data_IF_220209696051
#
_entry.id   IF_220209696051
#
_cell.length_a   1.000
_cell.length_b   1.000
_cell.length_c   1.000
_cell.angle_alpha   90.00
_cell.angle_beta   90.00
_cell.angle_gamma   90.00
#
_symmetry.space_group_name_H-M   'P 1'
#
loop_
_entity.id
_entity.type
_entity.pdbx_description
1 polymer ?
#
# COMPACT_ATOMS: atom_id res chain seq x y z
N UNK A 1 12.71 -19.06 -23.50
CA UNK A 1 12.13 -18.08 -24.63
C UNK A 1 12.40 -16.99 -23.63
N UNK A 2 13.11 -16.19 -23.41
CA UNK A 2 12.59 -14.96 -22.78
C UNK A 2 11.67 -13.49 -23.79
N UNK A 3 10.52 -13.45 -23.15
CA UNK A 3 9.77 -12.47 -23.66
C UNK A 3 10.39 -11.45 -23.84
N UNK A 4 10.96 -10.51 -24.69
CA UNK A 4 11.30 -9.10 -23.67
C UNK A 4 10.12 -7.99 -24.52
N UNK A 5 9.73 -7.77 -23.44
CA UNK A 5 8.47 -6.83 -23.29
C UNK A 5 8.66 -6.25 -24.23
N UNK A 6 7.76 -5.39 -25.22
CA UNK A 6 8.34 -4.37 -26.03
C UNK A 6 7.67 -3.26 -25.15
N UNK A 7 8.76 -1.65 -25.42
CA UNK A 7 8.58 -0.54 -25.05
C UNK A 7 7.18 -0.14 -24.79
N UNK A 8 6.19 0.03 -25.96
CA UNK A 8 5.19 0.56 -25.92
C UNK A 8 3.97 -0.28 -24.90
N UNK A 9 4.23 -1.73 -24.78
CA UNK A 9 3.82 -2.53 -23.79
C UNK A 9 4.16 -2.31 -22.38
N UNK A 10 5.75 -2.31 -22.23
CA UNK A 10 6.24 -1.42 -20.78
C UNK A 10 5.68 -0.26 -20.49
N UNK A 11 5.02 0.36 -21.47
CA UNK A 11 4.53 2.36 -20.74
C UNK A 11 3.59 2.19 -20.75
N UNK A 12 2.60 0.91 -21.53
CA UNK A 12 1.16 0.99 -20.91
C UNK A 12 1.04 -0.11 -19.18
N UNK A 13 1.62 -0.97 -19.30
CA UNK A 13 2.07 -1.71 -17.81
C UNK A 13 2.71 -0.59 -16.95
N UNK A 14 3.68 0.20 -17.01
CA UNK A 14 4.11 1.04 -16.00
C UNK A 14 2.81 2.24 -15.64
N UNK A 15 2.15 3.31 -16.69
CA UNK A 15 1.24 3.69 -16.25
C UNK A 15 -0.18 2.92 -15.26
N UNK A 16 -0.64 1.97 -15.82
CA UNK A 16 -1.60 1.10 -14.71
C UNK A 16 -0.74 0.77 -13.57
N UNK A 17 0.32 0.47 -13.47
CA UNK A 17 0.71 -0.12 -12.02
C UNK A 17 0.91 1.19 -11.53
N UNK A 18 1.25 2.19 -12.01
CA UNK A 18 1.89 3.53 -11.44
C UNK A 18 0.38 3.93 -10.78
N UNK A 19 -0.80 3.44 -11.60
CA UNK A 19 -2.19 4.28 -11.03
C UNK A 19 -2.67 3.32 -10.35
N UNK A 20 -2.31 2.01 -9.63
CA UNK A 20 -2.36 1.00 -8.88
C UNK A 20 -2.11 1.16 -7.37
N UNK A 21 -0.94 1.63 -7.68
CA UNK A 21 0.46 2.20 -6.85
C UNK A 21 -0.28 3.27 -5.57
N UNK A 22 -0.87 4.08 -6.86
CA UNK A 22 -1.39 5.78 -5.77
C UNK A 22 -2.59 5.19 -5.21
N UNK A 23 -3.52 4.30 -5.39
CA UNK A 23 -4.88 4.27 -4.88
C UNK A 23 -3.95 3.40 -3.76
N UNK A 24 -3.74 1.95 -3.94
CA UNK A 24 -3.11 1.11 -2.52
C UNK A 24 -2.13 2.53 -1.62
N UNK A 25 -1.23 3.44 -2.15
CA UNK A 25 -0.70 3.69 -1.28
C UNK A 25 -1.94 4.82 -0.21
N UNK A 26 -2.90 5.65 -1.04
CA UNK A 26 -4.65 5.96 0.01
C UNK A 26 -4.97 5.45 0.18
N UNK A 27 -4.95 4.00 0.58
CA UNK A 27 -5.47 2.96 1.21
C UNK A 27 -4.98 2.99 2.22
N UNK A 28 -3.24 2.97 2.14
CA UNK A 28 -2.47 2.49 3.14
C UNK A 28 -2.77 3.82 4.47
N UNK A 29 -2.54 4.85 3.68
CA UNK A 29 -2.89 6.38 4.23
C UNK A 29 -3.92 6.16 5.78
N UNK A 30 -5.23 6.01 4.97
CA UNK A 30 -6.19 6.02 5.23
C UNK A 30 -6.22 4.90 6.87
N UNK A 31 -5.27 3.54 6.61
CA UNK A 31 -5.18 2.71 7.83
C UNK A 31 -4.42 3.67 9.01
N UNK A 32 -3.11 4.14 8.32
CA UNK A 32 -2.52 5.03 9.31
C UNK A 32 -3.37 5.77 10.32
N UNK A 33 -4.25 6.56 9.51
CA UNK A 33 -5.07 8.01 10.19
C UNK A 33 -5.88 7.45 11.00
N UNK A 34 -6.63 5.68 10.78
CA UNK A 34 -7.55 5.07 11.64
C UNK A 34 -6.62 4.78 12.76
N UNK A 35 -5.50 3.73 12.58
CA UNK A 35 -5.22 3.59 13.72
C UNK A 35 -4.67 4.86 14.78
N UNK A 36 -4.40 5.77 14.34
CA UNK A 36 -4.25 7.22 14.60
C UNK A 36 -5.42 7.34 15.14
N UNK A 37 -6.29 7.55 15.03
CA UNK A 37 -7.49 7.93 15.72
C UNK A 37 -7.94 7.40 16.60
N UNK A 38 -7.90 5.77 16.62
CA UNK A 38 -8.28 4.43 17.23
C UNK A 38 -7.16 4.51 18.80
N UNK A 39 -5.73 4.84 18.71
CA UNK A 39 -4.98 4.86 19.76
C UNK A 39 -5.06 6.64 20.71
N UNK A 40 -6.17 7.35 19.89
CA UNK A 40 -6.51 9.00 20.80
C UNK A 40 -7.84 8.54 21.23
N UNK A 41 -8.36 7.24 21.10
CA UNK A 41 -9.68 6.90 21.60
C UNK A 41 -9.34 6.13 22.74
N UNK A 42 -8.36 5.90 23.17
CA UNK A 42 -7.95 5.04 24.13
C UNK A 42 -7.73 5.73 25.21
N UNK A 43 -7.82 6.84 25.12
CA UNK A 43 -7.54 7.86 27.09
C UNK A 43 -9.64 8.11 27.61
N UNK A 44 -9.23 7.81 28.81
CA UNK A 44 -10.31 7.92 29.57
C UNK A 44 -11.37 6.44 29.71
N UNK A 45 -10.85 5.04 28.54
CA UNK A 45 -11.85 4.18 28.49
C UNK A 45 -11.20 3.28 29.65
N UNK A 46 -12.75 2.71 29.86
CA UNK A 46 -12.58 1.37 30.82
C UNK A 46 -11.87 0.18 30.48
N UNK A 47 -11.71 -0.97 30.97
CA UNK A 47 -10.89 -2.30 30.89
C UNK A 47 -11.48 -2.94 29.28
N UNK A 48 -12.83 -3.11 29.25
CA UNK A 48 -13.77 -4.12 28.53
C UNK A 48 -13.42 -3.31 26.70
N UNK A 49 -13.57 -1.71 26.75
CA UNK A 49 -13.28 -0.50 25.58
C UNK A 49 -12.25 -0.74 25.21
N UNK A 50 -11.17 -0.94 26.52
CA UNK A 50 -9.74 -1.11 26.01
C UNK A 50 -9.27 -2.22 25.37
N UNK A 51 -10.02 -3.40 25.93
CA UNK A 51 -9.68 -5.00 25.23
C UNK A 51 -10.07 -4.84 23.47
N UNK A 52 -11.71 -4.13 23.35
CA UNK A 52 -12.26 -3.66 21.99
C UNK A 52 -11.74 -3.10 20.79
N UNK A 53 -10.76 -1.80 21.66
CA UNK A 53 -10.18 -0.87 20.72
C UNK A 53 -9.00 -1.64 20.34
N UNK A 54 -8.16 -2.49 21.27
CA UNK A 54 -6.85 -2.99 21.08
C UNK A 54 -7.50 -4.52 19.84
N UNK A 55 -8.19 -4.78 19.81
CA UNK A 55 -8.35 -5.79 18.89
C UNK A 55 -8.79 -4.60 17.54
N UNK A 56 -10.30 -4.18 17.29
CA UNK A 56 -9.99 -3.37 16.10
C UNK A 56 -8.76 -2.75 15.67
N UNK A 57 -7.37 -1.99 16.38
CA UNK A 57 -6.53 -1.82 15.90
C UNK A 57 -5.23 -2.99 15.47
N UNK A 58 -5.28 -4.29 16.16
CA UNK A 58 -4.89 -5.31 15.59
C UNK A 58 -5.24 -5.68 14.40
N UNK A 59 -6.27 -5.77 14.08
CA UNK A 59 -6.75 -6.01 12.48
C UNK A 59 -7.15 -4.79 11.64
N UNK A 60 -6.25 -3.91 12.04
CA UNK A 60 -6.29 -2.59 11.57
C UNK A 60 -5.09 -2.71 10.93
N UNK A 61 -4.06 -2.87 11.71
CA UNK A 61 -2.58 -2.88 11.80
C UNK A 61 -2.22 -4.19 10.43
N UNK A 62 -3.03 -5.47 10.68
CA UNK A 62 -2.84 -6.24 10.21
C UNK A 62 -3.21 -6.24 8.32
N UNK A 63 -4.24 -5.27 7.89
CA UNK A 63 -4.65 -4.72 7.24
C UNK A 63 -3.61 -3.72 6.27
N UNK A 64 -2.80 -3.00 7.34
CA UNK A 64 -2.54 -1.82 7.09
C UNK A 64 -0.74 -2.66 6.50
N UNK A 65 -0.27 -3.59 6.70
CA UNK A 65 0.78 -4.63 6.62
C UNK A 65 0.38 -4.98 5.32
N UNK A 66 -0.74 -5.98 5.03
CA UNK A 66 -0.92 -6.09 3.84
C UNK A 66 -0.86 -5.27 2.71
N UNK A 67 -1.33 -4.31 3.04
CA UNK A 67 -1.22 -2.87 1.81
C UNK A 67 0.22 -2.29 1.24
N UNK A 68 0.93 -2.39 2.65
CA UNK A 68 2.22 -2.37 2.51
C UNK A 68 3.14 -3.26 1.97
N UNK A 69 2.95 -4.19 2.03
CA UNK A 69 3.38 -5.56 1.28
C UNK A 69 3.00 -5.36 -0.36
N UNK A 70 1.78 -5.48 -0.58
CA UNK A 70 1.35 -5.24 -1.71
C UNK A 70 2.13 -3.74 -3.01
N UNK A 71 2.32 -2.82 -1.59
CA UNK A 71 3.06 -1.44 -1.81
C UNK A 71 4.30 -1.11 -2.64
N UNK A 72 5.12 -2.58 -1.83
CA UNK A 72 6.23 -2.72 -2.26
C UNK A 72 6.46 -3.85 -3.58
N UNK A 73 5.81 -4.43 -3.34
CA UNK A 73 5.63 -5.62 -4.73
C UNK A 73 5.00 -4.63 -5.95
N UNK A 74 4.87 -3.93 -6.25
CA UNK A 74 4.04 -3.22 -7.26
C UNK A 74 5.02 -2.04 -7.11
N UNK A 75 5.94 -1.25 -6.36
CA UNK A 75 6.95 -0.66 -6.70
C UNK A 75 7.77 -1.10 -7.58
N UNK A 76 8.22 -2.16 -7.56
CA UNK A 76 9.28 -3.03 -7.47
C UNK A 76 8.73 -3.37 -8.97
N UNK A 77 7.77 -3.93 -9.21
CA UNK A 77 6.71 -3.86 -10.65
C UNK A 77 6.97 -2.58 -11.94
N UNK A 78 6.57 -1.57 -11.28
CA UNK A 78 6.63 -0.38 -11.58
C UNK A 78 8.18 0.27 -12.04
N UNK A 79 9.09 -0.06 -11.10
CA UNK A 79 10.11 0.00 -11.33
C UNK A 79 10.99 -0.78 -12.51
N UNK A 80 11.00 -2.57 -12.98
CA UNK A 80 10.96 -3.37 -13.86
C UNK A 80 10.41 -2.44 -15.36
N UNK A 81 8.96 -2.15 -15.05
CA UNK A 81 8.30 -1.51 -16.25
C UNK A 81 8.68 -0.25 -16.68
N UNK A 82 9.54 0.88 -15.76
CA UNK A 82 10.57 1.79 -15.85
C UNK A 82 11.78 1.87 -16.60
N UNK A 83 12.06 0.46 -16.27
CA UNK A 83 13.88 0.32 -16.66
C UNK A 83 13.43 0.15 -18.23
N UNK A 84 12.54 -0.73 -18.78
CA UNK A 84 11.96 -1.00 -20.17
C UNK A 84 11.68 -0.13 -20.93
N UNK A 85 10.96 0.97 -20.25
CA UNK A 85 10.13 2.06 -21.18
C UNK A 85 10.80 3.33 -20.90
N UNK A 86 12.13 3.43 -20.35
CA UNK A 86 13.09 4.86 -19.83
C UNK A 86 12.41 5.87 -19.38
N UNK A 87 11.04 5.33 -18.40
CA UNK A 87 10.46 6.32 -17.37
C UNK A 87 11.31 6.08 -16.28
N UNK A 88 11.07 7.35 -15.25
CA UNK A 88 11.38 7.64 -13.99
C UNK A 88 10.67 6.54 -13.29
N UNK A 89 11.75 5.59 -12.22
CA UNK A 89 11.44 4.67 -10.92
C UNK A 89 10.72 5.64 -9.91
N UNK A 90 9.82 4.90 -9.30
CA UNK A 90 9.06 5.41 -8.32
C UNK A 90 9.72 4.56 -6.06
N UNK A 91 9.38 5.56 -5.33
CA UNK A 91 9.72 4.64 -4.11
C UNK A 91 8.91 4.94 -3.17
#
# INVERSE_FOLDING_TARGET
MEYNMNKYEALGRYVEAKEELEKLQRTREIFAVKMSEQVHSLQGKGAKNLQRIASEMAETLEKFNECNEKCADLVEQVNEYAEICGRLKVS
#
